data_IF_356191792974
#
_entry.id   IF_356191792974
#
_cell.length_a   1.000
_cell.length_b   1.000
_cell.length_c   1.000
_cell.angle_alpha   90.00
_cell.angle_beta   90.00
_cell.angle_gamma   90.00
#
_symmetry.space_group_name_H-M   'P 1'
#
loop_
_entity.id
_entity.type
_entity.pdbx_description
1 polymer ?
#
# COMPACT_ATOMS: atom_id res chain seq x y z
N UNK A 1 1.28 -9.03 19.41
CA UNK A 1 1.29 -9.50 18.16
C UNK A 1 -0.53 -9.88 17.28
N UNK A 2 0.25 -9.39 16.33
CA UNK A 2 -0.82 -9.40 15.10
C UNK A 2 -0.54 -10.27 14.12
N UNK A 3 -1.86 -10.62 13.91
CA UNK A 3 -1.91 -12.54 12.63
C UNK A 3 -2.81 -11.98 11.84
N UNK A 4 -2.34 -12.73 10.73
CA UNK A 4 -3.54 -12.80 9.57
C UNK A 4 -3.03 -13.91 9.10
N UNK A 5 -3.74 -15.33 8.94
CA UNK A 5 -4.06 -16.25 8.30
C UNK A 5 -2.39 -16.95 8.53
N UNK A 6 -1.49 -17.11 7.90
CA UNK A 6 0.11 -17.39 8.21
C UNK A 6 0.73 -16.42 8.25
N UNK A 7 0.75 -14.99 8.34
CA UNK A 7 1.16 -13.68 8.18
C UNK A 7 1.71 -13.69 9.76
N UNK A 8 2.47 -13.25 10.13
CA UNK A 8 2.72 -12.77 11.90
C UNK A 8 3.67 -11.51 11.82
N UNK A 9 2.63 -10.68 13.02
CA UNK A 9 3.90 -9.23 13.34
C UNK A 9 3.69 -9.21 14.49
N UNK A 10 5.29 -9.33 15.12
CA UNK A 10 5.41 -8.80 16.62
C UNK A 10 6.09 -7.11 16.01
N UNK A 11 5.36 -6.59 17.08
CA UNK A 11 6.05 -4.73 17.37
C UNK A 11 6.05 -4.96 18.71
N UNK A 12 6.83 -3.89 18.95
CA UNK A 12 7.39 -3.26 19.98
C UNK A 12 7.74 -1.66 19.85
N UNK A 13 7.13 -0.78 20.98
CA UNK A 13 7.27 0.46 20.93
C UNK A 13 8.69 1.00 21.02
N UNK A 14 9.47 0.40 22.47
CA UNK A 14 10.60 -0.04 22.37
C UNK A 14 11.57 -1.59 22.29
N UNK A 15 12.86 -0.94 21.77
CA UNK A 15 13.59 -2.09 21.22
C UNK A 15 14.16 -3.16 22.35
N UNK A 16 14.04 -2.64 23.77
CA UNK A 16 14.19 -3.49 25.20
C UNK A 16 12.91 -4.12 25.43
N UNK A 17 11.93 -3.68 24.84
CA UNK A 17 10.76 -4.53 24.84
C UNK A 17 10.34 -5.73 24.17
N UNK A 18 11.30 -5.39 22.79
CA UNK A 18 11.00 -6.54 21.92
C UNK A 18 11.49 -7.67 21.84
N UNK A 19 12.55 -8.03 23.17
CA UNK A 19 13.03 -9.42 23.30
C UNK A 19 11.76 -10.14 24.05
N UNK A 20 11.54 -9.21 24.87
CA UNK A 20 9.99 -9.99 25.59
C UNK A 20 9.18 -10.59 24.92
N UNK A 21 8.85 -9.40 24.08
CA UNK A 21 7.78 -9.47 23.23
C UNK A 21 7.49 -10.95 22.39
N UNK A 22 8.92 -11.33 21.44
CA UNK A 22 9.32 -12.15 21.19
C UNK A 22 9.27 -13.41 21.54
N UNK A 23 9.76 -13.23 22.71
CA UNK A 23 9.56 -14.58 23.70
C UNK A 23 8.12 -14.95 23.87
N UNK A 24 7.70 -14.39 24.27
CA UNK A 24 5.93 -14.74 24.81
C UNK A 24 5.74 -15.35 23.45
N UNK A 25 5.25 -14.86 22.21
CA UNK A 25 5.17 -15.11 21.16
C UNK A 25 5.87 -16.03 20.70
N UNK A 26 7.19 -16.80 20.66
CA UNK A 26 7.20 -18.35 20.61
C UNK A 26 6.73 -18.91 21.52
N UNK A 27 6.93 -18.50 22.52
CA UNK A 27 5.64 -19.63 23.63
C UNK A 27 4.81 -19.89 23.31
N UNK A 28 4.20 -19.15 22.60
CA UNK A 28 2.68 -19.59 22.37
C UNK A 28 2.86 -20.33 20.77
N UNK A 29 3.63 -20.00 19.58
CA UNK A 29 3.64 -20.75 18.97
C UNK A 29 3.86 -22.39 19.01
N UNK A 30 4.97 -22.27 20.12
CA UNK A 30 5.24 -23.49 20.69
C UNK A 30 4.47 -24.13 21.16
N UNK A 31 3.30 -23.96 22.01
CA UNK A 31 1.88 -24.48 22.68
C UNK A 31 1.45 -24.61 21.70
N UNK A 32 1.05 -24.44 20.33
CA UNK A 32 0.25 -24.42 19.40
C UNK A 32 0.66 -25.19 18.35
N UNK A 33 2.00 -25.88 18.64
CA UNK A 33 3.01 -26.91 17.43
C UNK A 33 2.71 -25.34 16.24
N UNK A 34 2.84 -24.46 16.02
CA UNK A 34 3.12 -23.44 14.68
C UNK A 34 4.17 -23.51 14.74
N UNK A 35 4.72 -23.85 13.16
CA UNK A 35 5.77 -23.44 12.81
C UNK A 35 6.32 -22.68 11.84
N UNK A 36 7.68 -21.99 12.08
CA UNK A 36 8.17 -20.71 11.14
C UNK A 36 8.84 -20.96 10.00
N UNK A 37 9.12 -20.45 8.94
CA UNK A 37 9.77 -20.97 8.00
C UNK A 37 11.08 -19.81 8.09
N UNK A 38 11.88 -20.13 8.65
CA UNK A 38 13.38 -19.11 8.85
C UNK A 38 13.57 -18.17 7.73
N UNK A 39 13.45 -18.94 6.66
CA UNK A 39 13.92 -17.91 5.25
C UNK A 39 13.09 -16.61 4.92
N UNK A 40 11.67 -16.67 5.45
CA UNK A 40 10.83 -15.72 5.49
C UNK A 40 10.21 -14.78 6.19
N UNK A 41 11.01 -15.40 7.38
CA UNK A 41 11.38 -14.33 8.89
C UNK A 41 12.02 -13.77 9.01
N UNK A 42 11.56 -12.78 9.01
CA UNK A 42 12.49 -11.28 9.37
C UNK A 42 12.71 -10.87 10.79
N UNK A 43 13.53 -10.39 11.09
CA UNK A 43 13.91 -10.13 13.13
C UNK A 43 14.77 -8.89 13.37
N UNK A 44 14.26 -7.98 14.64
CA UNK A 44 15.23 -7.01 14.60
C UNK A 44 15.04 -5.71 14.02
N UNK A 45 13.93 -5.65 13.09
CA UNK A 45 14.52 -4.45 12.13
C UNK A 45 13.27 -3.11 12.52
N UNK A 46 13.64 -2.21 11.94
CA UNK A 46 12.60 -0.96 12.24
C UNK A 46 11.28 -0.98 11.55
N UNK A 47 11.61 -1.80 10.33
CA UNK A 47 10.03 -1.41 9.60
C UNK A 47 10.37 -2.90 8.65
N UNK A 48 9.12 -3.50 8.42
CA UNK A 48 9.27 -4.71 8.02
C UNK A 48 8.37 -5.02 6.91
N UNK A 49 8.26 -6.10 5.94
CA UNK A 49 6.81 -6.26 4.87
C UNK A 49 6.03 -7.00 5.77
N UNK A 50 4.67 -6.82 5.81
CA UNK A 50 3.56 -7.49 6.36
C UNK A 50 2.87 -7.23 5.61
N UNK A 51 1.79 -8.34 4.76
CA UNK A 51 0.94 -8.14 4.30
C UNK A 51 0.88 -7.10 2.79
N UNK A 52 2.26 -7.26 2.43
CA UNK A 52 2.15 -6.97 0.94
C UNK A 52 2.91 -5.07 1.10
N UNK A 53 2.35 -4.86 2.53
CA UNK A 53 2.97 -3.41 2.30
C UNK A 53 4.21 -3.03 3.68
N UNK A 54 4.73 -1.97 3.54
CA UNK A 54 5.87 -1.92 4.45
C UNK A 54 5.14 -1.22 5.75
N UNK A 55 5.70 -1.61 7.19
CA UNK A 55 5.14 -1.54 8.12
C UNK A 55 6.29 -0.82 9.36
N UNK A 56 6.27 0.47 9.78
CA UNK A 56 7.15 0.91 10.21
C UNK A 56 7.02 1.97 11.31
N UNK A 57 7.61 2.82 12.12
CA UNK A 57 7.35 3.07 13.31
C UNK A 57 6.54 4.74 13.06
N UNK A 58 6.81 5.00 11.37
CA UNK A 58 5.75 6.14 10.93
C UNK A 58 4.36 6.02 10.57
N UNK A 59 4.31 4.49 10.35
CA UNK A 59 2.89 4.14 9.96
C UNK A 59 2.76 2.81 8.98
N UNK A 60 2.30 2.96 7.79
CA UNK A 60 2.05 1.80 6.76
C UNK A 60 2.74 2.99 5.44
N UNK A 61 3.41 2.03 5.01
CA UNK A 61 3.93 2.70 3.59
C UNK A 61 3.73 1.69 2.82
N UNK A 62 3.84 1.92 1.51
CA UNK A 62 3.79 1.65 0.17
C UNK A 62 4.84 0.48 0.27
N UNK A 63 4.67 -0.65 -0.50
CA UNK A 63 6.22 -1.69 -0.86
C UNK A 63 6.63 -0.63 -1.98
N UNK A 64 7.97 -0.68 -1.85
CA UNK A 64 9.07 0.09 -2.82
C UNK A 64 9.35 -0.67 -3.84
N UNK A 65 9.34 -2.02 -3.50
CA UNK A 65 9.11 -3.00 -4.96
C UNK A 65 8.47 -2.88 -6.07
N UNK A 66 7.00 -2.72 -5.36
CA UNK A 66 5.78 -2.49 -6.49
C UNK A 66 5.57 -1.05 -6.87
N UNK A 67 6.21 0.07 -5.91
CA UNK A 67 6.41 1.57 -6.93
C UNK A 67 7.66 1.17 -7.45
N UNK A 68 8.65 0.65 -7.47
CA UNK A 68 9.84 0.79 -8.36
C UNK A 68 9.33 0.07 -9.76
N UNK A 69 8.21 -1.15 -10.07
CA UNK A 69 8.03 -1.59 -10.84
C UNK A 69 6.91 -0.44 -11.61
N UNK A 70 6.40 -0.14 -11.48
CA UNK A 70 6.06 0.90 -11.90
C UNK A 70 6.46 1.85 -12.67
N UNK A 71 7.89 2.45 -11.41
CA UNK A 71 8.16 3.83 -11.54
C UNK A 71 9.19 3.41 -13.20
N UNK A 72 9.64 2.11 -13.43
CA UNK A 72 10.70 1.77 -14.44
C UNK A 72 9.72 0.68 -15.73
N UNK A 73 8.38 0.90 -15.55
CA UNK A 73 7.65 0.52 -16.36
C UNK A 73 7.70 1.60 -17.78
N UNK A 74 7.92 0.95 -19.15
CA UNK A 74 7.54 1.38 -20.01
C UNK A 74 6.31 2.04 -20.51
N UNK A 75 6.16 2.79 -21.69
CA UNK A 75 4.49 3.29 -21.81
C UNK A 75 4.14 2.36 -22.81
N UNK A 76 3.21 1.82 -21.88
CA UNK A 76 1.99 0.39 -22.49
C UNK A 76 1.79 0.91 -23.91
N UNK A 77 1.88 -0.12 -24.75
CA UNK A 77 2.04 -0.30 -26.00
C UNK A 77 0.44 -1.07 -26.54
N UNK A 78 0.22 -2.27 -25.46
CA UNK A 78 -1.16 -3.09 -26.04
C UNK A 78 -2.00 -3.41 -24.91
N UNK A 79 -3.21 -3.54 -24.83
CA UNK A 79 -4.15 -3.44 -24.16
C UNK A 79 -3.18 -4.52 -22.77
N UNK A 80 -2.56 -5.81 -23.22
CA UNK A 80 -1.91 -6.13 -22.25
C UNK A 80 -1.39 -5.47 -21.38
N UNK A 81 -0.07 -4.59 -21.44
CA UNK A 81 0.77 -3.50 -20.62
C UNK A 81 -0.34 -2.93 -20.12
N UNK A 82 -1.56 -2.18 -20.72
CA UNK A 82 -2.55 -1.40 -19.10
C UNK A 82 -3.00 -1.96 -18.69
N UNK A 83 -3.24 -3.08 -19.02
CA UNK A 83 -4.17 -4.52 -17.56
C UNK A 83 -3.18 -4.50 -16.91
N UNK A 84 -1.83 -4.65 -17.10
CA UNK A 84 -0.85 -4.83 -15.79
C UNK A 84 -0.69 -3.52 -15.05
N UNK A 85 -0.49 -2.51 -15.71
CA UNK A 85 -0.67 -1.45 -15.40
C UNK A 85 -2.16 -1.21 -14.12
N UNK A 86 -3.23 -1.30 -14.98
CA UNK A 86 -4.26 -1.29 -14.12
C UNK A 86 -3.93 -1.90 -12.72
N UNK A 87 -3.63 -3.39 -13.15
CA UNK A 87 -3.51 -4.44 -11.72
C UNK A 87 -2.39 -3.91 -10.50
N UNK A 88 -1.20 -2.96 -11.45
CA UNK A 88 -0.52 -2.46 -10.15
C UNK A 88 -0.72 -1.38 -9.77
N UNK A 89 -1.38 -0.47 -10.52
CA UNK A 89 -2.38 0.60 -9.13
C UNK A 89 -3.40 0.11 -8.58
N UNK A 90 -3.91 -0.78 -8.53
CA UNK A 90 -5.01 -1.87 -7.78
C UNK A 90 -4.03 -2.25 -6.45
N UNK A 91 -2.80 -2.46 -6.85
CA UNK A 91 -2.40 -2.95 -5.40
C UNK A 91 -1.70 -1.59 -4.48
N UNK A 92 -2.14 -0.81 -5.07
CA UNK A 92 -0.93 0.13 -4.23
C UNK A 92 -2.84 1.52 -4.43
N UNK A 93 -3.95 1.24 -4.46
CA UNK A 93 -4.87 1.76 -4.31
C UNK A 93 -4.63 2.71 -2.92
N UNK A 94 -3.97 2.53 -1.78
CA UNK A 94 -4.82 2.59 -0.79
C UNK A 94 -3.51 4.00 -0.49
N UNK A 95 -2.09 4.15 -1.34
CA UNK A 95 -1.70 5.13 -1.57
C UNK A 95 -1.33 5.96 -2.18
N UNK A 96 -2.41 6.08 -3.41
CA UNK A 96 -2.82 7.25 -4.44
C UNK A 96 -4.26 7.90 -4.01
N UNK A 97 -4.08 8.75 -3.98
CA UNK A 97 -5.24 9.47 -3.71
C UNK A 97 -5.75 9.55 -5.07
N UNK A 98 -7.24 9.44 -4.58
CA UNK A 98 -8.20 10.20 -6.17
C UNK A 98 -7.57 8.62 -7.28
N UNK A 99 -7.36 7.44 -6.91
CA UNK A 99 -6.67 6.82 -7.66
C UNK A 99 -7.76 6.43 -9.07
N UNK A 100 -9.06 6.26 -8.73
CA UNK A 100 -9.99 6.16 -10.19
C UNK A 100 -9.90 7.30 -10.89
N UNK A 101 -9.81 8.55 -10.31
CA UNK A 101 -9.67 10.03 -11.52
C UNK A 101 -8.59 9.64 -12.17
N UNK A 102 -7.41 9.67 -11.31
CA UNK A 102 -5.68 9.63 -11.88
C UNK A 102 -5.26 8.04 -13.24
N UNK A 103 -6.34 6.72 -12.99
CA UNK A 103 -6.72 6.13 -13.52
C UNK A 103 -7.72 6.01 -14.88
N UNK A 104 -8.16 7.16 -14.64
CA UNK A 104 -9.73 6.96 -15.79
C UNK A 104 -9.31 7.17 -17.28
N UNK A 105 -8.05 7.74 -17.25
CA UNK A 105 -7.49 7.53 -19.34
C UNK A 105 -7.57 5.98 -19.32
N UNK A 106 -6.44 5.64 -18.81
CA UNK A 106 -6.33 3.80 -18.85
C UNK A 106 -7.40 2.92 -18.59
N UNK A 107 -8.65 3.21 -17.51
CA UNK A 107 -9.88 2.81 -17.86
C UNK A 107 -10.75 2.75 -18.70
N UNK A 108 -10.96 3.48 -19.72
CA UNK A 108 -11.26 4.06 -20.85
C UNK A 108 -10.55 3.10 -22.23
N UNK A 109 -9.47 3.29 -22.14
CA UNK A 109 -8.49 2.31 -23.10
C UNK A 109 -9.49 0.67 -22.95
N UNK A 110 -9.50 0.38 -21.57
CA UNK A 110 -9.39 -0.91 -21.05
C UNK A 110 -11.09 -1.40 -21.01
N UNK A 111 -12.00 -0.18 -20.98
CA UNK A 111 -13.06 -0.32 -21.86
C UNK A 111 -13.25 -1.00 -23.21
N UNK A 112 -12.85 -0.09 -24.29
CA UNK A 112 -12.58 -0.40 -25.38
C UNK A 112 -11.64 -1.12 -26.12
N UNK A 113 -11.42 -2.35 -25.92
CA UNK A 113 -10.16 -2.89 -26.02
C UNK A 113 -9.80 -2.90 -27.71
N UNK A 114 -10.78 -3.18 -28.45
CA UNK A 114 -10.79 -3.17 -29.62
C UNK A 114 -10.32 -2.37 -30.10
N UNK A 115 -10.52 -0.89 -30.11
CA UNK A 115 -9.77 -0.04 -30.41
C UNK A 115 -8.78 0.62 -29.54
N UNK A 116 -7.67 0.06 -29.07
CA UNK A 116 -6.22 0.62 -28.56
C UNK A 116 -5.69 1.32 -29.09
N UNK A 117 -6.35 2.82 -27.83
CA UNK A 117 -5.59 4.23 -29.17
C UNK A 117 -4.68 4.41 -27.75
N UNK A 118 -3.54 4.83 -27.34
CA UNK A 118 -3.16 5.48 -26.25
C UNK A 118 -2.71 6.83 -26.91
N UNK A 119 -3.54 7.84 -25.59
CA UNK A 119 -3.50 9.18 -26.02
C UNK A 119 -2.75 9.70 -25.12
N UNK A 120 -2.76 11.12 -25.87
CA UNK A 120 -2.05 11.84 -25.08
C UNK A 120 -1.95 12.17 -23.67
N UNK A 121 -3.87 12.08 -23.29
CA UNK A 121 -3.69 11.83 -22.25
C UNK A 121 -3.83 10.89 -21.47
N UNK A 122 -3.57 9.54 -21.68
CA UNK A 122 -2.67 8.30 -20.88
C UNK A 122 -1.36 8.76 -20.94
N UNK A 123 -0.56 8.94 -21.65
CA UNK A 123 1.16 9.53 -21.21
C UNK A 123 1.00 10.12 -20.01
N UNK A 124 0.01 11.99 -20.46
CA UNK A 124 0.35 12.70 -19.29
C UNK A 124 -0.18 12.00 -17.85
N UNK A 125 -1.44 11.43 -17.65
CA UNK A 125 -1.99 10.67 -16.38
C UNK A 125 -0.67 8.99 -15.99
N UNK A 126 -0.10 8.98 -16.95
CA UNK A 126 0.71 8.03 -16.57
C UNK A 126 2.37 8.64 -16.30
N UNK A 127 2.85 9.49 -16.34
CA UNK A 127 4.09 10.50 -16.01
C UNK A 127 3.47 10.66 -14.57
N UNK A 128 2.22 11.30 -14.88
CA UNK A 128 1.60 12.32 -13.09
C UNK A 128 1.71 11.21 -12.39
N UNK A 129 1.32 9.77 -12.78
CA UNK A 129 0.96 8.61 -11.80
C UNK A 129 2.47 8.30 -11.43
N UNK A 130 3.69 8.11 -12.34
CA UNK A 130 5.20 7.72 -11.99
C UNK A 130 5.41 8.88 -10.69
N UNK A 131 5.44 10.38 -11.22
CA UNK A 131 5.82 11.28 -10.69
C UNK A 131 5.18 11.51 -9.10
N UNK A 132 4.04 11.55 -8.92
CA UNK A 132 2.72 11.51 -7.59
C UNK A 132 3.99 9.64 -7.02
N UNK A 133 4.12 8.52 -7.44
CA UNK A 133 4.51 7.42 -6.72
C UNK A 133 5.82 7.93 -6.48
N UNK A 134 6.69 8.65 -6.46
CA UNK A 134 7.82 8.46 -6.07
C UNK A 134 8.05 9.18 -4.79
N UNK A 135 6.92 10.21 -4.52
CA UNK A 135 6.80 10.64 -3.22
C UNK A 135 5.34 9.73 -2.33
N UNK A 136 5.07 8.76 -2.37
CA UNK A 136 3.82 8.14 -1.71
C UNK A 136 3.49 8.26 -0.54
N UNK A 137 2.52 8.38 0.12
CA UNK A 137 2.28 9.07 1.51
C UNK A 137 2.40 7.61 2.18
N UNK A 138 2.90 8.42 3.63
CA UNK A 138 2.53 7.59 4.54
C UNK A 138 1.35 7.66 5.35
N UNK A 139 0.47 6.08 5.38
CA UNK A 139 -0.97 6.23 6.06
C UNK A 139 -0.84 5.86 7.60
N UNK A 140 -1.33 7.12 8.20
CA UNK A 140 -1.29 7.07 9.53
C UNK A 140 -1.89 5.30 10.08
N UNK A 141 -1.53 5.16 10.98
CA UNK A 141 -2.58 4.15 12.08
C UNK A 141 -3.14 4.93 12.67
N UNK A 142 -4.62 4.25 12.69
CA UNK A 142 -6.37 4.16 13.34
C UNK A 142 -5.54 4.12 14.77
N UNK A 143 -5.77 4.99 15.83
CA UNK A 143 -5.82 5.30 17.21
C UNK A 143 -7.43 5.04 17.62
N UNK A 144 -7.95 3.96 18.48
CA UNK A 144 -8.95 3.06 18.94
C UNK A 144 -9.16 4.45 20.11
N UNK A 145 -10.81 5.10 19.79
CA UNK A 145 -11.17 6.09 20.50
C UNK A 145 -10.50 7.27 19.77
N UNK A 146 -10.10 7.54 18.88
CA UNK A 146 -9.52 9.05 18.24
C UNK A 146 -10.90 9.26 16.77
N UNK A 147 -11.44 10.11 16.98
CA UNK A 147 -12.35 10.44 15.74
C UNK A 147 -11.32 10.31 14.45
N UNK A 148 -11.69 9.85 13.69
CA UNK A 148 -11.50 9.99 11.99
C UNK A 148 -12.45 10.83 11.21
N UNK A 149 -11.61 11.92 10.62
CA UNK A 149 -12.51 12.51 9.37
C UNK A 149 -12.89 11.59 8.17
N UNK A 150 -13.86 11.44 7.23
CA UNK A 150 -13.83 11.02 6.37
C UNK A 150 -14.01 12.53 4.84
N UNK A 151 -13.33 12.49 4.33
CA UNK A 151 -13.54 13.16 2.93
C UNK A 151 -13.92 12.55 1.84
N UNK A 152 -15.05 12.84 1.16
CA UNK A 152 -15.91 13.01 0.11
C UNK A 152 -15.58 13.61 -0.96
N UNK A 153 -15.03 13.33 -1.89
CA UNK A 153 -15.18 13.89 -3.07
C UNK A 153 -15.63 13.14 -4.38
N UNK A 154 -16.93 13.49 -4.82
CA UNK A 154 -17.77 12.93 -6.13
C UNK A 154 -17.76 13.68 -7.28
N UNK A 155 -17.28 13.21 -8.21
CA UNK A 155 -16.88 14.02 -9.79
C UNK A 155 -17.93 13.15 -10.87
N UNK A 156 -18.20 12.95 -11.69
CA UNK A 156 -18.85 12.74 -12.99
C UNK A 156 -18.67 11.47 -13.45
N UNK A 157 -17.61 11.20 -12.57
CA UNK A 157 -16.63 9.27 -13.29
C UNK A 157 -16.71 8.68 -12.19
N UNK A 158 -16.39 9.27 -11.01
CA UNK A 158 -16.17 8.77 -9.70
C UNK A 158 -15.99 9.34 -8.29
N UNK A 159 -16.43 8.45 -7.33
CA UNK A 159 -16.58 8.42 -5.82
C UNK A 159 -15.59 8.29 -5.08
N UNK A 160 -14.85 9.45 -4.60
CA UNK A 160 -13.26 8.75 -4.08
C UNK A 160 -13.27 9.04 -2.31
N UNK A 161 -13.24 8.32 -1.27
CA UNK A 161 -13.16 8.68 0.00
C UNK A 161 -11.86 8.40 0.72
N UNK A 162 -11.86 9.41 1.63
CA UNK A 162 -10.41 8.97 2.27
C UNK A 162 -10.70 9.28 3.97
N UNK A 163 -9.97 8.34 4.50
CA UNK A 163 -9.89 8.55 6.10
C UNK A 163 -8.84 9.47 6.28
N UNK A 164 -9.23 10.85 7.57
CA UNK A 164 -7.90 11.31 7.72
C UNK A 164 -8.03 11.98 9.32
N UNK A 165 -6.79 11.69 9.78
CA UNK A 165 -6.71 11.86 11.01
C UNK A 165 -5.75 13.16 11.39
N UNK A 166 -5.76 13.78 12.35
CA UNK A 166 -5.39 14.93 12.39
C UNK A 166 -4.21 14.49 12.94
N UNK A 167 -2.63 14.93 13.01
CA UNK A 167 -1.98 14.58 14.10
C UNK A 167 -1.94 15.92 15.01
N UNK A 168 -2.14 16.54 15.64
CA UNK A 168 -1.92 17.10 16.83
C UNK A 168 -0.62 17.27 16.74
N UNK A 169 -0.35 18.74 16.51
CA UNK A 169 1.27 18.55 16.32
C UNK A 169 1.91 19.23 17.57
N UNK A 170 1.44 19.47 18.60
CA UNK A 170 1.90 19.30 20.27
C UNK A 170 1.90 17.98 21.09
N UNK A 171 2.75 17.10 21.36
CA UNK A 171 3.21 16.69 22.31
C UNK A 171 4.28 15.84 22.29
#
# INVERSE_FOLDING_TARGET
MEVYVDDMLVKSMEQTQHLKHLEESFVIMRKYGMKLNQTKCTFGVRGGKFLGYMVTKRGMEANLEKIEVVLHMLTPKFVKDTEKLAGRMASLNRFISKATNKGLPFFKILRNVKNFDWTPDCDKAFNDLKEYLSFPPILAKPIERESLYLYLVVTDHAINSSFIRFLDHDQ
#
